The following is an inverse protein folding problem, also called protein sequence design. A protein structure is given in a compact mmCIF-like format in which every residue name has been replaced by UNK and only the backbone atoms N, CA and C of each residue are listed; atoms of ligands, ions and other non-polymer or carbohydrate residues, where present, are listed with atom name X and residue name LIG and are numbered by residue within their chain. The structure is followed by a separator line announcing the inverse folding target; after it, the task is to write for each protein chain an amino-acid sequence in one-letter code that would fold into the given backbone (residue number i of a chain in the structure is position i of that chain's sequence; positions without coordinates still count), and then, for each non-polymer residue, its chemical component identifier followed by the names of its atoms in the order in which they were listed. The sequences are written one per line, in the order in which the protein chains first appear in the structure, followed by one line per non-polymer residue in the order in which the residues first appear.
data_IF_570670475036
#
_entry.id   IF_570670475036
#
_cell.length_a   1.000
_cell.length_b   1.000
_cell.length_c   1.000
_cell.angle_alpha   90.00
_cell.angle_beta   90.00
_cell.angle_gamma   90.00
#
_symmetry.space_group_name_H-M   'P 1'
#
loop_
_entity.id
_entity.type
_entity.pdbx_description
1 polymer ?
#
# COMPACT_ATOMS: atom_id res chain seq x y z
N UNK A 1 -23.16 -50.59 40.88
CA UNK A 1 -23.22 -50.50 39.38
C UNK A 1 -23.99 -49.64 39.33
N UNK A 2 -23.03 -48.26 38.68
CA UNK A 2 -23.25 -46.98 39.32
C UNK A 2 -22.75 -46.85 38.05
N UNK A 3 -23.41 -45.95 36.50
CA UNK A 3 -22.67 -45.22 35.83
C UNK A 3 -24.11 -44.87 35.20
N UNK A 4 -23.85 -43.01 35.88
CA UNK A 4 -25.00 -42.32 35.41
C UNK A 4 -23.88 -41.96 33.97
N UNK A 5 -24.58 -42.06 32.63
CA UNK A 5 -24.01 -40.93 31.73
C UNK A 5 -24.07 -39.64 31.64
N UNK A 6 -22.77 -39.24 32.31
CA UNK A 6 -22.61 -37.72 32.19
C UNK A 6 -21.81 -37.86 30.43
N UNK A 7 -22.62 -37.17 29.77
CA UNK A 7 -22.35 -36.45 28.79
C UNK A 7 -20.93 -35.98 28.84
N UNK A 8 -20.00 -36.38 27.59
CA UNK A 8 -18.76 -35.20 27.44
C UNK A 8 -19.51 -34.08 27.17
N UNK A 9 -19.21 -32.85 28.79
CA UNK A 9 -18.98 -31.86 28.35
C UNK A 9 -18.05 -31.30 27.17
N UNK A 10 -18.34 -30.72 26.07
CA UNK A 10 -17.79 -29.98 25.53
C UNK A 10 -17.12 -28.85 26.25
N UNK A 11 -15.93 -29.15 26.85
CA UNK A 11 -15.64 -27.85 27.54
C UNK A 11 -15.22 -26.56 26.73
N UNK A 12 -16.09 -25.32 26.87
CA UNK A 12 -16.26 -24.43 26.03
C UNK A 12 -14.58 -23.87 25.78
N UNK A 13 -14.14 -23.95 27.40
CA UNK A 13 -12.58 -23.25 27.59
C UNK A 13 -11.51 -24.04 26.99
N UNK A 14 -12.03 -25.14 25.97
CA UNK A 14 -11.03 -25.87 24.95
C UNK A 14 -10.96 -25.13 23.57
N UNK A 15 -11.83 -24.49 23.46
CA UNK A 15 -11.84 -23.76 22.39
C UNK A 15 -10.58 -22.45 22.11
N UNK A 16 -9.53 -23.11 21.96
CA UNK A 16 -8.40 -21.88 21.45
C UNK A 16 -7.52 -21.35 22.52
N UNK A 17 -6.05 -21.55 22.46
CA UNK A 17 -5.39 -20.64 23.07
C UNK A 17 -5.95 -19.54 23.20
N UNK A 18 -6.67 -18.46 24.13
CA UNK A 18 -6.67 -17.13 24.25
C UNK A 18 -5.19 -16.09 24.08
N UNK A 19 -4.73 -15.51 22.53
CA UNK A 19 -3.61 -15.11 22.53
C UNK A 19 -3.99 -13.58 23.16
N UNK A 20 -2.92 -13.48 24.38
CA UNK A 20 -2.96 -12.21 24.43
C UNK A 20 -2.91 -10.89 23.86
N UNK A 21 -3.28 -10.05 24.23
CA UNK A 21 -3.41 -8.47 23.25
C UNK A 21 -2.14 -7.82 23.04
N UNK A 22 -2.18 -7.74 21.79
CA UNK A 22 -0.75 -7.16 21.03
C UNK A 22 -0.63 -6.05 22.10
N UNK A 23 0.32 -5.35 21.90
CA UNK A 23 0.05 -3.69 22.47
C UNK A 23 0.44 -2.85 21.42
N UNK A 24 -0.21 -2.28 21.38
CA UNK A 24 -0.25 -0.93 20.31
C UNK A 24 1.51 -0.28 20.44
N UNK A 25 2.10 -0.63 19.37
CA UNK A 25 3.43 0.39 19.76
C UNK A 25 3.37 1.87 18.69
N UNK A 26 3.84 2.64 19.53
CA UNK A 26 4.04 4.19 19.34
C UNK A 26 4.96 4.62 19.03
N UNK A 27 5.24 5.41 17.50
CA UNK A 27 6.20 5.67 16.88
C UNK A 27 6.61 6.92 17.84
N UNK A 28 8.05 7.73 18.31
CA UNK A 28 8.03 8.67 19.02
C UNK A 28 7.72 9.44 18.05
N UNK A 29 6.84 10.64 18.28
CA UNK A 29 6.69 11.77 18.11
C UNK A 29 7.40 13.16 18.84
N UNK A 30 8.69 12.68 18.01
CA UNK A 30 9.49 13.95 18.73
C UNK A 30 8.97 15.43 19.25
N UNK A 31 9.71 16.36 19.73
CA UNK A 31 9.29 17.82 19.97
C UNK A 31 8.09 18.79 19.21
N UNK A 32 6.83 18.11 19.54
CA UNK A 32 5.86 18.53 18.84
C UNK A 32 5.66 20.29 19.37
N UNK A 33 6.54 20.82 18.18
CA UNK A 33 6.68 22.25 17.88
C UNK A 33 4.78 22.95 18.12
N UNK A 34 4.54 24.64 18.47
CA UNK A 34 3.40 25.44 18.57
C UNK A 34 2.45 24.64 17.85
N UNK A 35 1.65 23.85 18.20
CA UNK A 35 0.42 23.30 17.98
C UNK A 35 -0.25 23.71 16.29
N UNK A 36 -0.38 23.22 15.19
CA UNK A 36 -1.13 23.92 14.23
C UNK A 36 -2.12 22.34 13.57
N UNK A 37 -3.44 22.89 12.96
CA UNK A 37 -4.53 21.70 12.60
C UNK A 37 -3.64 20.75 11.58
N UNK A 38 -3.86 19.67 11.83
CA UNK A 38 -3.94 18.30 10.92
C UNK A 38 -2.56 19.20 9.64
N UNK A 39 -1.33 18.57 10.18
CA UNK A 39 -0.34 19.10 9.14
C UNK A 39 -0.52 18.64 8.42
N UNK A 40 -0.02 19.40 6.69
CA UNK A 40 -0.67 19.29 5.55
C UNK A 40 -0.32 17.89 4.97
N UNK A 41 -1.05 17.43 4.45
CA UNK A 41 -0.97 16.30 3.74
C UNK A 41 0.04 16.48 2.99
N UNK A 42 1.33 15.46 2.87
CA UNK A 42 2.25 15.81 2.80
C UNK A 42 2.02 15.88 0.75
N UNK A 43 2.64 16.85 -0.09
CA UNK A 43 2.22 16.58 -1.37
C UNK A 43 1.96 15.27 -1.96
N UNK A 44 0.33 14.82 -2.41
CA UNK A 44 -0.45 14.05 -2.61
C UNK A 44 0.70 14.08 -4.22
N UNK A 45 1.54 13.13 -4.53
CA UNK A 45 2.36 13.18 -5.65
C UNK A 45 1.94 13.84 -6.93
N UNK A 46 2.77 14.80 -7.77
CA UNK A 46 2.16 15.54 -8.31
C UNK A 46 0.95 15.31 -9.17
N UNK A 47 -0.52 16.07 -8.67
CA UNK A 47 -1.65 15.96 -9.47
C UNK A 47 -1.59 16.79 -10.03
N UNK A 48 -0.37 17.31 -10.97
CA UNK A 48 -0.27 17.86 -12.30
C UNK A 48 0.44 16.59 -13.33
N UNK A 49 -0.48 15.54 -14.12
CA UNK A 49 0.05 14.76 -15.20
C UNK A 49 0.23 16.34 -15.86
N UNK A 50 1.53 16.58 -16.02
CA UNK A 50 2.35 17.24 -16.67
C UNK A 50 1.59 16.77 -18.03
N UNK A 51 0.66 18.14 -18.62
CA UNK A 51 -0.25 18.07 -20.07
C UNK A 51 0.85 17.41 -21.26
N UNK A 52 1.99 17.33 -21.09
CA UNK A 52 3.48 17.31 -21.61
C UNK A 52 4.17 16.38 -21.41
N UNK A 53 3.49 14.92 -21.37
CA UNK A 53 4.04 13.62 -20.83
C UNK A 53 3.52 12.73 -21.60
N UNK A 54 4.51 11.81 -22.19
CA UNK A 54 4.32 10.52 -22.87
C UNK A 54 4.94 9.21 -22.25
N UNK A 55 4.07 8.75 -22.27
CA UNK A 55 4.24 6.99 -21.70
C UNK A 55 4.38 5.96 -22.92
N UNK A 56 5.96 5.32 -23.11
CA UNK A 56 6.39 4.34 -23.34
C UNK A 56 6.07 3.23 -23.13
N UNK A 57 5.54 1.91 -23.33
CA UNK A 57 5.62 0.54 -22.74
C UNK A 57 6.68 0.26 -23.69
N UNK A 58 7.89 0.12 -22.52
CA UNK A 58 9.08 -1.30 -23.87
C UNK A 58 9.09 -2.68 -23.84
N UNK A 59 8.09 -2.96 -24.86
CA UNK A 59 8.09 -4.51 -24.48
C UNK A 59 9.40 -5.36 -24.17
N UNK A 60 10.35 -5.18 -24.92
CA UNK A 60 11.52 -5.66 -25.18
C UNK A 60 12.50 -5.36 -23.61
N UNK A 61 12.48 -4.47 -23.06
CA UNK A 61 13.08 -4.58 -21.74
C UNK A 61 12.01 -3.82 -20.17
N UNK A 62 10.82 -4.61 -20.85
CA UNK A 62 10.02 -5.05 -19.63
C UNK A 62 10.32 -4.03 -18.46
N UNK A 63 9.74 -2.68 -19.36
CA UNK A 63 9.39 -0.94 -18.54
C UNK A 63 8.69 -0.29 -19.16
N UNK A 64 8.65 0.88 -18.35
CA UNK A 64 7.87 2.05 -18.88
C UNK A 64 8.27 3.17 -18.90
N UNK A 65 8.78 3.74 -20.19
CA UNK A 65 9.63 5.33 -20.01
C UNK A 65 8.74 6.26 -20.00
N UNK A 66 8.81 7.01 -19.05
CA UNK A 66 8.14 8.68 -19.21
C UNK A 66 8.80 9.61 -19.70
N UNK A 67 8.40 10.12 -20.61
CA UNK A 67 9.34 11.85 -21.21
C UNK A 67 8.53 12.72 -21.21
N UNK A 68 9.12 13.50 -20.60
CA UNK A 68 8.95 15.11 -21.05
C UNK A 68 8.98 15.72 -22.24
N UNK A 69 7.48 15.84 -22.87
CA UNK A 69 7.79 16.48 -24.50
C UNK A 69 8.57 18.08 -24.80
N UNK A 70 8.77 18.57 -23.52
CA UNK A 70 8.80 20.37 -23.55
C UNK A 70 10.47 19.95 -24.00
N UNK A 71 11.09 18.79 -23.01
CA UNK A 71 13.11 18.91 -23.33
C UNK A 71 12.84 17.33 -24.41
N UNK A 72 12.13 16.46 -24.61
CA UNK A 72 12.06 15.24 -25.54
C UNK A 72 13.38 14.42 -24.78
N UNK A 73 13.17 13.76 -23.59
CA UNK A 73 14.08 14.15 -22.47
C UNK A 73 13.54 12.75 -21.87
N UNK A 74 13.96 11.19 -21.55
CA UNK A 74 13.53 10.42 -20.47
C UNK A 74 13.64 10.89 -18.86
N UNK A 75 12.54 11.14 -18.05
CA UNK A 75 12.63 11.99 -17.05
C UNK A 75 12.97 10.65 -15.74
N UNK A 76 12.10 9.13 -16.48
CA UNK A 76 11.36 8.19 -15.28
C UNK A 76 11.66 7.21 -15.90
N UNK A 77 12.12 6.09 -15.48
CA UNK A 77 11.93 4.55 -15.95
C UNK A 77 11.34 3.71 -14.94
N UNK A 78 10.20 2.78 -15.13
CA UNK A 78 9.24 2.35 -14.25
C UNK A 78 9.06 1.08 -14.52
N UNK A 79 10.25 0.03 -13.67
CA UNK A 79 10.11 -1.68 -14.14
C UNK A 79 8.64 -1.88 -14.03
N UNK A 80 8.82 -2.71 -14.75
CA UNK A 80 6.80 -3.63 -14.68
C UNK A 80 6.95 -4.68 -15.04
N UNK A 81 6.15 -5.41 -15.35
CA UNK A 81 5.95 -7.21 -15.67
C UNK A 81 6.25 -7.35 -17.04
N UNK A 82 6.64 -8.34 -17.49
CA UNK A 82 7.33 -8.99 -18.89
C UNK A 82 6.58 -8.57 -20.04
N UNK A 83 6.86 -7.88 -21.16
CA UNK A 83 6.66 -7.71 -22.14
C UNK A 83 5.31 -6.71 -22.22
N UNK A 84 5.53 -5.62 -21.59
CA UNK A 84 4.13 -4.50 -21.91
C UNK A 84 3.61 -4.06 -23.12
N UNK A 85 2.40 -4.11 -23.36
CA UNK A 85 1.67 -3.94 -24.08
C UNK A 85 0.42 -2.62 -24.68
N UNK A 86 0.12 -2.41 -23.71
CA UNK A 86 -1.09 -1.40 -23.40
C UNK A 86 -1.01 -0.72 -21.92
N UNK A 87 -0.84 0.59 -22.89
CA UNK A 87 -0.96 1.99 -21.65
C UNK A 87 -2.36 2.21 -21.33
N UNK A 88 -3.52 2.67 -19.89
CA UNK A 88 -4.64 3.15 -19.47
C UNK A 88 -3.75 4.26 -18.81
N UNK A 89 -4.65 5.72 -19.03
CA UNK A 89 -4.42 6.43 -18.39
C UNK A 89 -5.61 7.18 -17.83
N UNK A 90 -5.75 6.77 -16.97
CA UNK A 90 -7.13 8.38 -16.22
C UNK A 90 -6.47 9.37 -16.03
N UNK A 91 -7.02 10.39 -15.70
CA UNK A 91 -7.23 11.78 -15.64
C UNK A 91 -8.75 11.76 -15.02
N UNK A 92 -7.99 12.63 -13.53
CA UNK A 92 -9.07 13.17 -12.75
C UNK A 92 -9.95 14.38 -13.01
#
# INVERSE_FOLDING_TARGET
MNEFLSSVALNPSLIGPTLPPIPPFTLPTGSTGFTGPTGAVGATGPTEVPSSTIFVANRNSNNVSVINTNTNSVIATIPVGLYPFGIDVLID
#
